data_IF_923953349930
#
_entry.id   IF_923953349930
#
_cell.length_a   1.000
_cell.length_b   1.000
_cell.length_c   1.000
_cell.angle_alpha   90.00
_cell.angle_beta   90.00
_cell.angle_gamma   90.00
#
_symmetry.space_group_name_H-M   'P 1'
#
loop_
_entity.id
_entity.type
_entity.pdbx_description
1 polymer ?
#
# COMPACT_ATOMS: atom_id res chain seq x y z
N UNK A 1 6.28 -15.56 14.29
CA UNK A 1 6.12 -16.39 13.25
C UNK A 1 6.73 -15.76 12.26
N UNK A 2 7.56 -16.38 11.55
CA UNK A 2 7.78 -16.16 10.10
C UNK A 2 7.17 -14.98 9.13
N UNK A 3 8.02 -13.54 9.61
CA UNK A 3 7.55 -12.82 9.07
C UNK A 3 7.27 -12.74 7.30
N UNK A 4 7.19 -14.15 6.49
CA UNK A 4 7.61 -14.14 5.52
C UNK A 4 6.28 -15.22 4.70
N UNK A 5 6.01 -15.87 6.22
CA UNK A 5 4.92 -17.05 5.53
C UNK A 5 3.71 -16.58 5.21
N UNK A 6 3.61 -15.44 5.69
CA UNK A 6 1.74 -14.79 5.53
C UNK A 6 2.01 -14.31 4.17
N UNK A 7 2.54 -13.56 3.79
CA UNK A 7 2.94 -13.05 2.22
C UNK A 7 3.40 -14.14 1.09
N UNK A 8 3.92 -15.52 1.20
CA UNK A 8 3.75 -16.22 0.36
C UNK A 8 2.58 -17.36 0.92
N UNK A 9 1.79 -17.43 1.89
CA UNK A 9 0.39 -17.84 2.23
C UNK A 9 -0.88 -17.56 1.03
N UNK A 10 -0.47 -16.02 1.18
CA UNK A 10 -1.68 -15.33 0.26
C UNK A 10 -1.07 -15.30 -0.84
N UNK A 11 0.28 -15.24 -1.69
CA UNK A 11 0.60 -15.14 -2.94
C UNK A 11 0.26 -16.89 -3.83
N UNK A 12 0.31 -17.71 -2.66
CA UNK A 12 -0.15 -18.72 -3.32
C UNK A 12 -1.53 -19.47 -3.42
N UNK A 13 -2.22 -19.02 -2.31
CA UNK A 13 -4.13 -19.27 -2.47
C UNK A 13 -4.48 -17.66 -3.53
N UNK A 14 -3.22 -17.21 -3.69
CA UNK A 14 -4.00 -16.01 -4.90
C UNK A 14 -3.97 -16.41 -6.45
N UNK A 15 -2.82 -17.04 -6.27
CA UNK A 15 -2.20 -17.65 -7.28
C UNK A 15 -3.19 -19.12 -7.79
N UNK A 16 -3.55 -19.76 -6.64
CA UNK A 16 -4.61 -20.33 -7.36
C UNK A 16 -5.89 -20.38 -7.48
N UNK A 17 -6.11 -19.24 -6.93
CA UNK A 17 -7.26 -18.51 -7.17
C UNK A 17 -7.39 -17.67 -8.62
N UNK A 18 -6.53 -17.33 -8.98
CA UNK A 18 -6.06 -16.83 -10.47
C UNK A 18 -6.16 -18.10 -11.38
N UNK A 19 -5.60 -19.07 -11.32
CA UNK A 19 -5.60 -20.46 -12.29
C UNK A 19 -7.36 -20.72 -12.04
N UNK A 20 -7.41 -20.97 -11.04
CA UNK A 20 -9.14 -21.51 -11.02
C UNK A 20 -10.08 -20.59 -12.09
N UNK A 21 -9.69 -19.53 -11.74
CA UNK A 21 -10.46 -18.05 -12.37
C UNK A 21 -10.16 -18.46 -13.73
N UNK A 22 -8.96 -18.52 -14.66
CA UNK A 22 -8.69 -18.84 -16.04
C UNK A 22 -8.76 -19.57 -16.34
N UNK A 23 -9.15 -21.38 -15.68
CA UNK A 23 -9.61 -22.16 -16.36
C UNK A 23 -11.22 -22.16 -16.63
N UNK A 24 -12.17 -21.91 -15.51
CA UNK A 24 -13.67 -21.42 -15.40
C UNK A 24 -13.85 -20.84 -16.46
N UNK A 25 -13.08 -19.35 -16.91
CA UNK A 25 -13.56 -18.84 -18.16
C UNK A 25 -13.24 -19.60 -19.64
N UNK A 26 -12.07 -20.37 -19.81
CA UNK A 26 -11.43 -21.40 -20.85
C UNK A 26 -12.53 -22.57 -21.04
N UNK A 27 -13.47 -22.73 -20.28
CA UNK A 27 -14.39 -23.90 -19.70
C UNK A 27 -15.31 -23.75 -21.35
N UNK A 28 -15.37 -24.75 -22.38
CA UNK A 28 -16.78 -24.83 -23.48
C UNK A 28 -17.85 -24.32 -22.53
N UNK A 29 -18.56 -24.57 -21.66
CA UNK A 29 -19.91 -23.74 -21.04
C UNK A 29 -19.78 -22.77 -20.94
N UNK A 30 -18.75 -21.91 -20.58
CA UNK A 30 -18.26 -20.03 -20.36
C UNK A 30 -18.25 -19.80 -21.45
N UNK A 31 -17.49 -20.47 -22.45
CA UNK A 31 -16.83 -19.40 -24.00
C UNK A 31 -17.81 -19.74 -24.73
N UNK A 32 -19.03 -21.35 -24.55
CA UNK A 32 -19.83 -21.36 -25.55
C UNK A 32 -21.09 -20.60 -25.56
N UNK A 33 -21.37 -20.40 -24.20
CA UNK A 33 -22.58 -19.13 -23.90
C UNK A 33 -22.56 -17.89 -24.59
N UNK A 34 -20.96 -17.63 -24.54
CA UNK A 34 -20.24 -15.79 -24.85
C UNK A 34 -20.33 -16.12 -26.39
N UNK A 35 -19.85 -17.44 -26.90
CA UNK A 35 -19.68 -16.85 -28.62
C UNK A 35 -20.84 -16.90 -29.28
N UNK A 36 -22.32 -16.84 -28.81
CA UNK A 36 -22.66 -15.95 -29.91
C UNK A 36 -22.96 -14.48 -29.47
N UNK A 37 -22.38 -14.64 -30.89
CA UNK A 37 -22.30 -12.86 -31.02
C UNK A 37 -20.95 -12.08 -31.16
N UNK A 38 -21.48 -11.09 -30.27
CA UNK A 38 -20.23 -9.98 -29.26
C UNK A 38 -20.03 -10.37 -28.47
N UNK A 39 -20.88 -10.85 -27.73
CA UNK A 39 -20.93 -11.24 -25.88
C UNK A 39 -19.31 -11.46 -25.24
N UNK A 40 -18.84 -12.66 -26.09
CA UNK A 40 -17.27 -12.59 -25.83
C UNK A 40 -16.30 -11.56 -26.30
N UNK A 41 -16.45 -10.46 -26.72
CA UNK A 41 -15.74 -9.61 -26.37
C UNK A 41 -16.06 -8.63 -25.88
N UNK A 42 -17.66 -8.28 -25.75
CA UNK A 42 -18.12 -7.57 -24.59
C UNK A 42 -17.41 -7.70 -23.16
N UNK A 43 -17.28 -9.16 -22.99
CA UNK A 43 -16.96 -9.85 -21.44
C UNK A 43 -15.28 -9.80 -21.31
N UNK A 44 -14.57 -9.98 -22.30
CA UNK A 44 -13.20 -9.43 -22.54
C UNK A 44 -13.22 -7.94 -22.02
N UNK A 45 -13.65 -6.78 -22.78
CA UNK A 45 -13.55 -5.36 -22.42
C UNK A 45 -13.50 -5.15 -21.10
N UNK A 46 -15.07 -6.13 -20.69
CA UNK A 46 -15.14 -5.26 -19.42
C UNK A 46 -14.56 -5.67 -18.29
N UNK A 47 -13.65 -7.46 -18.23
CA UNK A 47 -12.86 -7.55 -17.05
C UNK A 47 -11.40 -6.42 -17.51
N UNK A 48 -10.84 -6.12 -18.81
CA UNK A 48 -10.11 -5.62 -18.98
C UNK A 48 -9.74 -4.17 -18.54
N UNK A 49 -10.88 -3.78 -18.97
CA UNK A 49 -11.57 -1.79 -18.45
C UNK A 49 -11.23 -2.64 -16.39
N UNK A 50 -12.36 -3.55 -16.58
CA UNK A 50 -12.16 -3.41 -15.11
C UNK A 50 -10.62 -3.92 -13.96
N UNK A 51 -9.94 -4.50 -14.54
CA UNK A 51 -8.47 -4.82 -14.47
C UNK A 51 -7.86 -3.46 -14.45
N UNK A 52 -7.87 -2.39 -15.26
CA UNK A 52 -7.28 -1.51 -15.48
C UNK A 52 -7.85 -0.14 -14.46
N UNK A 53 -9.03 0.42 -14.40
CA UNK A 53 -9.74 0.48 -13.47
C UNK A 53 -9.45 0.34 -12.04
N UNK A 54 -9.42 -1.00 -11.51
CA UNK A 54 -8.77 -1.52 -10.59
C UNK A 54 -7.65 -0.78 -10.36
N UNK A 55 -6.66 -1.05 -11.00
CA UNK A 55 -5.30 -0.63 -10.95
C UNK A 55 -4.43 1.07 -10.74
N UNK A 56 -5.82 1.54 -11.27
CA UNK A 56 -5.81 3.00 -11.12
C UNK A 56 -6.11 3.65 -10.17
N UNK A 57 -7.84 3.15 -9.58
CA UNK A 57 -8.31 3.94 -8.77
C UNK A 57 -8.08 3.08 -7.03
N UNK A 58 -7.99 0.97 -6.96
CA UNK A 58 -8.20 1.00 -5.80
C UNK A 58 -6.99 0.38 -5.54
N UNK A 59 -5.73 -0.52 -6.50
CA UNK A 59 -4.82 -1.05 -6.45
C UNK A 59 -3.73 -0.27 -4.98
N UNK A 60 -3.46 -0.77 -4.30
CA UNK A 60 -2.38 -0.52 -3.36
C UNK A 60 -2.72 0.91 -2.28
N UNK A 61 -4.38 1.21 -2.61
CA UNK A 61 -4.44 1.92 -1.42
C UNK A 61 -4.59 1.86 -0.17
N UNK A 62 -4.57 2.03 0.94
CA UNK A 62 -4.66 2.31 2.24
C UNK A 62 -6.53 1.66 2.53
N UNK A 63 -7.29 2.38 1.99
CA UNK A 63 -8.65 1.68 1.94
C UNK A 63 -8.62 0.40 2.74
N UNK A 64 -8.08 -0.27 1.82
CA UNK A 64 -8.18 -2.05 1.92
C UNK A 64 -7.60 -2.70 3.32
N UNK A 65 -7.02 -1.87 3.79
CA UNK A 65 -6.26 -2.16 5.40
C UNK A 65 -7.88 -1.78 6.24
N UNK A 66 -8.29 -1.34 5.85
CA UNK A 66 -9.32 -0.85 6.77
C UNK A 66 -10.59 -2.54 7.19
N UNK A 67 -10.34 -2.76 5.80
CA UNK A 67 -11.61 -4.27 5.78
C UNK A 67 -10.92 -5.46 6.06
N UNK A 68 -9.97 -5.61 5.70
CA UNK A 68 -8.83 -7.12 6.14
C UNK A 68 -7.53 -6.26 6.82
N UNK A 69 -7.91 -6.21 7.90
CA UNK A 69 -6.83 -6.58 8.90
C UNK A 69 -6.08 -7.57 8.91
N UNK A 70 -5.35 -8.23 8.01
CA UNK A 70 -4.35 -8.92 7.96
C UNK A 70 -3.20 -8.22 7.58
N UNK A 71 -1.77 -9.12 7.69
CA UNK A 71 -0.59 -8.26 7.17
C UNK A 71 -0.48 -8.48 5.77
N UNK A 72 -0.99 -9.51 5.27
CA UNK A 72 -0.85 -9.87 4.07
C UNK A 72 -1.76 -9.07 3.08
N UNK A 73 -2.84 -8.17 3.64
CA UNK A 73 -3.73 -7.00 2.61
C UNK A 73 -3.52 -6.36 1.07
N UNK A 74 -1.99 -6.50 1.20
CA UNK A 74 -1.19 -5.90 0.02
C UNK A 74 -1.94 -6.98 -1.33
N UNK A 75 -1.44 -8.70 -0.75
CA UNK A 75 -2.12 -8.99 -1.92
C UNK A 75 -3.01 -9.79 -1.90
N UNK A 76 -3.96 -9.42 -0.32
CA UNK A 76 -5.67 -9.95 -0.37
C UNK A 76 -6.61 -9.03 -1.22
N UNK A 77 -5.93 -7.99 -1.35
CA UNK A 77 -6.70 -6.93 -2.21
C UNK A 77 -6.50 -6.87 -3.56
N UNK A 78 -5.37 -7.37 -3.96
CA UNK A 78 -5.01 -7.26 -5.24
C UNK A 78 -5.47 -8.23 -6.17
N UNK A 79 -6.99 -7.75 -6.85
CA UNK A 79 -7.46 -8.28 -7.87
C UNK A 79 -6.60 -8.64 -9.28
N UNK A 80 -5.87 -7.84 -9.53
CA UNK A 80 -5.28 -8.17 -10.88
C UNK A 80 -4.86 -9.17 -11.53
N UNK A 81 -4.19 -10.29 -10.90
CA UNK A 81 -4.23 -11.54 -11.06
C UNK A 81 -4.85 -12.24 -11.50
N UNK A 82 -6.91 -12.64 -10.72
CA UNK A 82 -7.80 -12.54 -11.03
C UNK A 82 -8.18 -12.20 -12.96
N UNK A 83 -8.51 -11.18 -12.40
CA UNK A 83 -8.86 -10.46 -14.20
C UNK A 83 -7.92 -10.72 -14.82
N UNK A 84 -6.57 -10.67 -15.24
CA UNK A 84 -5.64 -11.08 -15.72
C UNK A 84 -5.96 -12.58 -16.66
N UNK A 85 -5.97 -13.39 -15.47
CA UNK A 85 -5.98 -14.80 -15.91
C UNK A 85 -7.33 -15.25 -16.15
N UNK A 86 -8.52 -13.82 -15.76
CA UNK A 86 -9.78 -14.48 -16.66
C UNK A 86 -9.89 -13.99 -18.14
N UNK A 87 -9.02 -12.62 -18.42
CA UNK A 87 -8.96 -12.38 -19.64
C UNK A 87 -8.09 -13.84 -20.44
N UNK A 88 -6.85 -14.25 -19.89
CA UNK A 88 -5.96 -15.15 -20.48
C UNK A 88 -7.26 -16.30 -21.06
N UNK A 89 -7.95 -16.74 -19.93
CA UNK A 89 -8.61 -17.88 -20.01
C UNK A 89 -9.92 -17.51 -21.08
N UNK A 90 -10.32 -16.16 -21.63
CA UNK A 90 -11.18 -15.68 -22.48
C UNK A 90 -10.85 -15.66 -23.51
N UNK A 91 -9.64 -15.46 -23.73
CA UNK A 91 -8.89 -14.89 -24.98
C UNK A 91 -7.99 -16.29 -26.05
N UNK A 92 -8.14 -17.32 -25.05
CA UNK A 92 -7.97 -18.56 -25.71
C UNK A 92 -8.99 -19.03 -26.52
N UNK A 93 -10.10 -18.91 -25.81
CA UNK A 93 -11.73 -19.49 -26.82
C UNK A 93 -12.01 -18.16 -27.76
N UNK A 94 -11.26 -17.00 -28.06
CA UNK A 94 -11.75 -16.29 -29.02
C UNK A 94 -12.48 -16.78 -30.73
N UNK A 95 -13.51 -16.91 -30.67
CA UNK A 95 -13.72 -17.11 -32.23
C UNK A 95 -12.88 -16.53 -33.28
N UNK A 96 -13.11 -17.56 -34.74
CA UNK A 96 -12.40 -16.76 -35.82
C UNK A 96 -10.92 -16.28 -35.66
N UNK A 97 -10.52 -16.92 -34.59
CA UNK A 97 -9.04 -15.98 -34.51
C UNK A 97 -7.91 -17.14 -34.79
N UNK A 98 -6.53 -16.92 -35.47
CA UNK A 98 -5.82 -17.86 -35.29
C UNK A 98 -5.62 -18.47 -34.14
N UNK A 99 -4.81 -20.06 -33.67
CA UNK A 99 -4.37 -20.41 -32.95
C UNK A 99 -2.99 -19.49 -32.63
N UNK A 100 -2.28 -19.17 -32.93
CA UNK A 100 -0.88 -18.29 -32.97
C UNK A 100 -1.31 -17.16 -32.02
N UNK A 101 -2.03 -16.15 -32.57
CA UNK A 101 -2.28 -15.09 -31.62
C UNK A 101 -3.50 -15.18 -30.39
N UNK A 102 -4.15 -16.34 -30.19
CA UNK A 102 -4.68 -16.60 -29.31
C UNK A 102 -3.43 -17.31 -28.13
N UNK A 103 -2.67 -18.04 -28.41
CA UNK A 103 -1.28 -18.49 -27.96
C UNK A 103 -0.70 -17.42 -27.18
N UNK A 104 -0.16 -16.01 -28.31
CA UNK A 104 0.60 -15.18 -27.33
C UNK A 104 0.32 -14.44 -27.25
N UNK A 105 -1.81 -14.06 -26.94
CA UNK A 105 -2.15 -13.17 -26.32
C UNK A 105 -2.50 -14.08 -24.83
N UNK A 106 -2.93 -15.25 -24.87
CA UNK A 106 -2.92 -16.09 -23.60
C UNK A 106 -1.54 -15.95 -23.10
N UNK A 107 -0.57 -16.24 -23.28
CA UNK A 107 0.67 -16.55 -22.57
C UNK A 107 0.97 -14.88 -22.10
N UNK A 108 1.05 -14.10 -22.75
CA UNK A 108 0.99 -12.73 -22.55
C UNK A 108 0.38 -12.06 -21.08
N UNK A 109 -0.91 -12.20 -20.78
CA UNK A 109 -1.87 -12.18 -20.04
C UNK A 109 -1.66 -13.27 -19.02
N UNK A 110 -1.14 -14.36 -19.02
CA UNK A 110 -0.85 -15.26 -17.88
C UNK A 110 0.59 -14.72 -17.64
N UNK A 111 1.83 -14.37 -18.20
CA UNK A 111 2.66 -13.92 -17.62
C UNK A 111 2.46 -12.61 -16.86
N UNK A 112 1.23 -11.87 -17.46
CA UNK A 112 1.01 -10.61 -16.39
C UNK A 112 0.04 -10.89 -15.12
N UNK A 113 -0.66 -11.93 -14.87
CA UNK A 113 -1.43 -12.57 -13.51
C UNK A 113 0.14 -13.49 -12.76
N UNK A 114 1.34 -13.73 -13.11
CA UNK A 114 2.18 -14.80 -12.38
C UNK A 114 2.35 -13.15 -12.01
N UNK A 115 3.15 -12.30 -12.68
CA UNK A 115 3.73 -10.63 -12.15
C UNK A 115 3.34 -10.05 -10.70
N UNK A 116 1.88 -10.24 -11.30
CA UNK A 116 0.53 -9.34 -10.50
C UNK A 116 0.68 -10.20 -9.09
N UNK A 117 1.01 -11.63 -9.21
CA UNK A 117 0.26 -11.92 -7.91
C UNK A 117 2.17 -12.24 -6.87
N UNK A 118 3.22 -12.04 -7.78
CA UNK A 118 4.94 -11.79 -7.27
C UNK A 118 5.22 -10.55 -7.25
N UNK A 119 4.48 -9.27 -7.58
CA UNK A 119 4.72 -7.97 -7.11
C UNK A 119 5.20 -7.49 -6.56
N UNK A 120 4.56 -7.79 -4.88
CA UNK A 120 5.07 -7.56 -3.81
C UNK A 120 6.97 -7.90 -3.30
N UNK A 121 7.66 -8.97 -4.01
CA UNK A 121 8.86 -9.42 -4.36
C UNK A 121 9.50 -8.86 -5.33
N UNK A 122 8.90 -8.66 -6.72
CA UNK A 122 9.32 -8.36 -7.98
C UNK A 122 10.21 -6.93 -7.70
N UNK A 123 9.72 -6.24 -6.88
CA UNK A 123 9.77 -5.03 -6.56
C UNK A 123 11.39 -4.90 -5.46
N UNK A 124 11.43 -5.59 -5.02
CA UNK A 124 12.74 -5.70 -3.74
C UNK A 124 13.68 -6.30 -4.44
N UNK A 125 13.56 -7.42 -5.47
CA UNK A 125 14.60 -8.55 -6.37
C UNK A 125 15.45 -7.50 -7.42
N UNK A 126 14.30 -6.20 -7.82
CA UNK A 126 14.70 -5.28 -9.28
C UNK A 126 15.29 -4.34 -8.79
N UNK A 127 14.52 -3.62 -7.52
CA UNK A 127 15.78 -2.43 -6.89
C UNK A 127 15.47 -2.85 -5.27
N UNK A 128 16.79 -3.78 -5.24
CA UNK A 128 17.28 -3.79 -3.72
C UNK A 128 16.95 -2.97 -2.62
N UNK A 129 16.60 -2.75 -1.45
CA UNK A 129 16.20 -0.94 -0.76
C UNK A 129 18.15 -1.15 -0.03
N UNK A 130 18.12 0.32 -0.01
CA UNK A 130 18.88 1.03 0.50
C UNK A 130 19.35 0.57 1.96
N UNK A 131 20.98 0.55 2.13
CA UNK A 131 21.53 0.27 3.48
C UNK A 131 20.49 1.43 4.46
N UNK A 132 20.23 0.58 5.97
CA UNK A 132 19.43 1.94 6.81
C UNK A 132 20.45 1.75 7.65
N UNK A 133 20.33 2.98 8.81
CA UNK A 133 20.93 2.79 10.29
C UNK A 133 19.77 2.90 11.18
N UNK A 134 20.27 3.65 12.22
CA UNK A 134 19.52 3.38 13.60
C UNK A 134 20.02 4.96 13.97
N UNK A 135 19.76 5.71 13.57
CA UNK A 135 19.54 7.08 14.63
C UNK A 135 18.13 8.01 14.73
N UNK A 136 18.39 8.21 15.73
CA UNK A 136 17.45 8.78 16.54
C UNK A 136 17.32 9.64 17.34
N UNK A 137 16.55 11.38 16.89
CA UNK A 137 16.74 12.33 17.12
C UNK A 137 15.45 13.02 18.20
N UNK A 138 15.88 13.32 19.28
CA UNK A 138 14.60 13.72 20.06
C UNK A 138 13.14 12.88 20.69
N UNK A 139 13.72 11.70 20.59
CA UNK A 139 12.59 10.52 20.00
C UNK A 139 11.86 10.18 18.84
N UNK A 140 12.53 11.21 17.50
CA UNK A 140 11.95 10.48 16.03
C UNK A 140 12.90 9.49 15.54
N UNK A 141 12.79 8.16 14.89
CA UNK A 141 14.37 7.69 14.46
C UNK A 141 13.91 8.52 12.90
N UNK A 142 15.19 9.03 12.69
CA UNK A 142 15.62 9.70 11.43
C UNK A 142 15.87 8.83 10.10
N UNK A 143 15.22 8.55 8.88
CA UNK A 143 15.54 8.18 7.81
C UNK A 143 17.13 8.65 7.45
N UNK A 144 18.11 7.52 7.34
CA UNK A 144 18.99 7.09 6.87
C UNK A 144 19.75 7.03 5.27
N UNK A 145 18.29 6.85 4.47
CA UNK A 145 18.49 7.00 3.23
C UNK A 145 17.03 7.97 2.35
N UNK A 146 16.82 8.00 1.19
CA UNK A 146 15.89 9.23 0.83
C UNK A 146 14.53 8.12 0.27
N UNK A 147 14.87 6.78 0.25
CA UNK A 147 13.77 5.65 0.13
C UNK A 147 12.59 5.33 1.86
N UNK A 148 13.30 5.86 3.13
CA UNK A 148 13.46 4.59 3.77
C UNK A 148 12.35 5.50 5.10
N UNK A 149 11.66 6.81 4.57
CA UNK A 149 11.12 7.70 5.43
C UNK A 149 10.01 7.09 5.65
N UNK A 150 8.91 5.71 5.61
CA UNK A 150 7.99 5.24 5.61
C UNK A 150 8.70 4.00 6.86
N UNK A 151 9.68 3.46 6.83
CA UNK A 151 10.80 2.63 7.91
C UNK A 151 10.75 3.52 9.31
N UNK A 152 11.34 4.71 8.65
CA UNK A 152 11.65 5.35 10.10
C UNK A 152 10.32 6.07 10.61
N UNK A 153 9.64 6.61 10.32
CA UNK A 153 8.09 6.53 10.40
C UNK A 153 7.54 5.87 11.70
N UNK A 154 7.40 4.62 11.11
CA UNK A 154 6.99 3.45 11.46
C UNK A 154 7.66 2.84 12.80
N UNK A 155 8.91 3.15 12.68
CA UNK A 155 10.14 2.85 14.04
C UNK A 155 9.46 4.14 14.69
N UNK A 156 9.35 5.03 14.66
CA UNK A 156 9.11 6.54 15.62
C UNK A 156 7.55 5.82 15.89
N UNK A 157 6.61 5.51 15.04
CA UNK A 157 5.58 5.58 15.92
C UNK A 157 5.71 4.35 16.78
N UNK A 158 6.22 3.36 16.50
CA UNK A 158 6.44 1.84 17.42
C UNK A 158 7.03 2.43 18.55
N UNK A 159 8.37 2.93 18.51
CA UNK A 159 8.98 3.47 19.77
C UNK A 159 7.93 4.43 21.08
N UNK A 160 7.07 5.46 20.28
CA UNK A 160 6.26 5.86 20.76
C UNK A 160 4.99 5.02 21.86
N UNK A 161 4.86 3.82 21.13
CA UNK A 161 4.11 2.54 21.70
C UNK A 161 5.06 1.90 22.66
N UNK A 162 6.37 1.86 22.80
CA UNK A 162 7.05 1.32 23.93
C UNK A 162 7.57 0.04 23.20
N UNK A 163 7.34 0.28 21.59
CA UNK A 163 7.89 -1.02 21.14
C UNK A 163 9.20 -0.50 20.28
N UNK A 164 10.18 -1.05 20.85
CA UNK A 164 12.00 -0.35 20.04
C UNK A 164 11.81 -1.72 18.74
N UNK A 165 12.13 -0.63 17.29
CA UNK A 165 12.42 -1.30 16.64
C UNK A 165 13.15 -0.23 15.92
N UNK A 166 14.42 -0.91 14.66
CA UNK A 166 15.17 -0.04 14.16
C UNK A 166 14.19 0.29 12.78
N UNK A 167 15.05 1.34 11.96
CA UNK A 167 14.55 1.94 10.83
C UNK A 167 14.74 0.24 9.52
N UNK A 168 15.78 -0.19 10.13
CA UNK A 168 16.84 -1.60 9.59
C UNK A 168 15.91 -2.37 9.26
N UNK A 169 15.17 -2.50 10.43
CA UNK A 169 14.56 -3.80 10.89
C UNK A 169 12.85 -3.69 10.59
N UNK A 170 12.25 -2.75 9.70
CA UNK A 170 11.20 -2.36 9.42
C UNK A 170 11.46 -2.53 7.84
N UNK A 171 12.64 -1.98 7.07
CA UNK A 171 12.70 -1.99 5.79
C UNK A 171 12.31 -3.42 5.17
N UNK A 172 12.70 -4.83 5.71
CA UNK A 172 11.91 -5.91 5.06
C UNK A 172 10.61 -6.05 5.89
N UNK A 173 10.05 -5.72 6.17
CA UNK A 173 8.29 -5.69 6.98
C UNK A 173 8.07 -5.17 6.42
N UNK A 174 8.24 -3.64 5.93
CA UNK A 174 7.57 -3.31 4.98
C UNK A 174 7.48 -3.08 3.84
N UNK A 175 8.56 -4.14 2.61
CA UNK A 175 8.63 -4.20 1.32
C UNK A 175 9.06 -2.76 0.53
N UNK A 176 10.10 -2.13 1.65
CA UNK A 176 10.73 -0.97 0.96
C UNK A 176 11.85 -1.45 0.05
N UNK A 177 11.61 -0.92 -1.28
CA UNK A 177 12.76 -0.94 -2.10
C UNK A 177 13.76 0.48 -2.79
N UNK A 178 14.18 0.56 -3.83
CA UNK A 178 14.56 1.55 -4.18
C UNK A 178 13.76 2.99 -4.31
N UNK A 179 12.67 2.66 -4.54
CA UNK A 179 11.75 3.94 -5.43
C UNK A 179 11.04 4.17 -3.89
N UNK A 180 10.86 3.47 -2.74
CA UNK A 180 10.01 3.79 -1.28
C UNK A 180 9.27 2.76 -0.87
N UNK A 181 8.64 2.89 -0.52
CA UNK A 181 7.56 1.94 0.67
C UNK A 181 5.91 2.11 0.41
N UNK A 182 5.98 0.95 -0.48
CA UNK A 182 4.15 1.08 -0.75
C UNK A 182 3.03 0.92 0.69
N UNK A 183 2.33 1.63 0.28
CA UNK A 183 1.05 2.22 1.37
C UNK A 183 0.99 1.13 2.37
N UNK A 184 0.65 0.16 1.95
CA UNK A 184 -0.11 -1.26 2.05
C UNK A 184 1.12 -1.94 2.64
N UNK A 185 2.40 -1.56 2.14
CA UNK A 185 3.43 -2.21 2.88
C UNK A 185 3.74 -1.38 4.26
N UNK A 186 3.65 -0.39 4.34
CA UNK A 186 4.19 0.30 5.46
C UNK A 186 2.80 -0.48 6.69
N UNK A 187 1.71 -0.83 6.42
CA UNK A 187 0.85 -0.99 7.08
C UNK A 187 1.20 -2.20 7.63
N UNK A 188 1.48 -3.20 6.96
CA UNK A 188 2.10 -4.48 6.66
C UNK A 188 3.12 -4.76 7.97
N UNK A 189 4.34 -3.97 7.60
CA UNK A 189 5.19 -3.55 8.65
C UNK A 189 5.13 -3.14 10.07
N UNK A 190 4.16 -2.25 10.19
CA UNK A 190 3.65 -1.79 11.71
C UNK A 190 3.02 -2.99 11.98
N UNK A 191 2.00 -3.66 11.62
CA UNK A 191 1.00 -5.00 11.66
C UNK A 191 1.90 -6.26 12.56
N UNK A 192 3.28 -6.15 11.68
CA UNK A 192 3.86 -7.61 11.82
C UNK A 192 4.94 -7.24 13.34
N UNK A 193 5.25 -5.78 13.36
CA UNK A 193 6.41 -5.18 14.35
C UNK A 193 5.33 -5.11 15.97
N UNK A 194 4.03 -4.62 15.32
CA UNK A 194 3.19 -4.73 17.04
C UNK A 194 2.74 -6.19 16.99
N UNK A 195 1.99 -7.29 16.41
CA UNK A 195 1.72 -8.52 16.61
C UNK A 195 2.85 -9.26 17.33
N UNK A 196 4.39 -8.92 16.59
CA UNK A 196 5.32 -9.56 17.70
C UNK A 196 5.19 -9.19 18.93
N UNK A 197 5.15 -7.71 19.79
CA UNK A 197 4.95 -7.27 20.67
C UNK A 197 3.78 -7.73 21.59
N UNK A 198 2.71 -8.66 20.96
CA UNK A 198 1.02 -8.46 21.81
C UNK A 198 0.76 -7.20 21.18
N UNK A 199 0.85 -6.89 20.49
CA UNK A 199 -0.30 -4.83 20.24
C UNK A 199 -0.70 -5.23 18.90
N UNK A 200 -1.71 -4.27 18.43
CA UNK A 200 -1.86 -4.63 17.43
C UNK A 200 -2.37 -3.20 16.64
N UNK A 201 -2.13 -2.98 15.50
CA UNK A 201 -2.64 -1.36 14.58
C UNK A 201 -3.95 -1.42 13.84
N UNK A 202 -4.39 -0.74 13.61
CA UNK A 202 -5.43 -0.51 12.51
C UNK A 202 -5.05 0.73 11.58
N UNK A 203 -5.57 0.72 10.46
CA UNK A 203 -5.61 1.46 9.33
C UNK A 203 -6.84 2.34 9.61
N UNK A 204 -7.46 3.77 9.75
CA UNK A 204 -8.60 4.45 9.95
C UNK A 204 -8.83 5.27 9.06
N UNK A 205 -9.59 6.09 9.01
CA UNK A 205 -9.92 7.09 8.15
C UNK A 205 -10.49 8.56 8.98
N UNK A 206 -10.12 9.38 8.67
CA UNK A 206 -10.35 10.66 9.44
C UNK A 206 -10.34 11.97 8.98
N UNK A 207 -11.58 12.82 9.43
CA UNK A 207 -11.65 14.40 8.74
C UNK A 207 -10.84 15.19 9.71
N UNK A 208 -10.65 15.90 9.12
CA UNK A 208 -9.84 16.84 10.34
C UNK A 208 -10.24 17.32 11.52
N UNK A 209 -11.63 17.49 11.48
CA UNK A 209 -12.64 18.10 12.61
C UNK A 209 -11.98 16.39 13.88
N UNK A 210 -12.81 15.05 13.15
CA UNK A 210 -12.15 14.03 13.48
C UNK A 210 -10.52 14.29 14.14
N UNK A 211 -9.87 14.45 13.63
CA UNK A 211 -8.45 14.83 13.95
C UNK A 211 -8.30 15.85 14.79
N UNK A 212 -8.99 16.80 14.56
CA UNK A 212 -8.98 18.40 15.82
C UNK A 212 -9.18 17.88 17.05
N UNK A 213 -9.86 16.64 17.34
CA UNK A 213 -11.02 16.29 18.68
C UNK A 213 -10.44 15.22 19.11
N UNK A 214 -9.23 14.72 18.61
CA UNK A 214 -8.63 12.88 18.54
C UNK A 214 -7.95 12.89 19.92
N UNK A 215 -7.91 12.05 20.29
CA UNK A 215 -7.33 11.66 21.96
C UNK A 215 -6.69 10.31 21.61
N UNK A 216 -6.44 9.56 20.74
CA UNK A 216 -5.92 8.61 20.41
C UNK A 216 -4.49 9.20 20.25
N UNK A 217 -3.78 8.81 20.78
CA UNK A 217 -2.37 9.32 20.12
C UNK A 217 -1.29 8.12 20.74
N UNK A 218 -0.47 7.66 19.37
CA UNK A 218 0.27 8.68 18.16
C UNK A 218 -0.27 8.38 17.14
N UNK A 219 -0.80 8.90 16.26
CA UNK A 219 -0.69 8.16 14.87
C UNK A 219 0.28 8.58 13.97
N UNK A 220 0.26 7.55 12.90
CA UNK A 220 0.62 7.60 11.37
C UNK A 220 0.34 7.76 10.29
N UNK A 221 0.67 8.85 9.99
CA UNK A 221 -0.04 9.58 8.72
C UNK A 221 0.99 9.43 7.49
N UNK A 222 0.32 9.59 6.32
CA UNK A 222 0.75 9.66 4.83
C UNK A 222 0.20 11.04 4.42
N UNK A 223 1.16 11.70 3.90
CA UNK A 223 0.93 13.25 3.83
C UNK A 223 1.75 13.50 2.56
N UNK A 224 1.43 14.68 1.69
CA UNK A 224 1.11 14.67 0.28
C UNK A 224 0.86 16.13 -0.04
N UNK A 225 1.78 16.51 -1.07
CA UNK A 225 1.34 18.04 -1.68
C UNK A 225 0.47 17.58 -2.74
N UNK A 226 -0.77 18.47 -3.02
CA UNK A 226 -1.20 18.18 -4.21
C UNK A 226 -0.46 17.97 -5.19
N UNK A 227 -0.51 16.97 -6.82
CA UNK A 227 0.30 17.00 -7.60
C UNK A 227 0.23 18.32 -8.55
N UNK A 228 -0.85 19.34 -8.59
CA UNK A 228 -0.81 20.25 -9.36
C UNK A 228 0.08 21.88 -8.58
N UNK A 229 0.91 21.14 -7.32
CA UNK A 229 1.38 22.53 -5.95
C UNK A 229 0.30 23.13 -5.34
N UNK A 230 1.06 23.79 -4.62
CA UNK A 230 0.27 24.87 -3.72
C UNK A 230 0.50 26.34 -3.68
N UNK A 231 -0.32 27.14 -3.73
CA UNK A 231 -0.04 28.16 -3.60
C UNK A 231 1.13 29.29 -2.65
N UNK A 232 1.53 28.61 -1.93
CA UNK A 232 2.64 29.21 -0.67
C UNK A 232 3.62 28.12 -1.27
N UNK A 233 4.98 29.09 -2.15
CA UNK A 233 6.20 28.69 -2.84
C UNK A 233 7.15 27.54 -1.21
N UNK A 234 6.78 28.55 -0.13
CA UNK A 234 7.35 27.97 1.11
C UNK A 234 7.62 26.49 0.76
N UNK A 235 6.41 25.64 0.99
CA UNK A 235 6.87 24.46 1.61
C UNK A 235 7.82 23.72 0.30
N UNK A 236 7.88 24.30 -1.06
CA UNK A 236 9.17 23.69 -1.77
C UNK A 236 10.24 24.23 -1.41
N UNK A 237 10.30 25.61 -1.26
CA UNK A 237 11.44 26.58 -1.55
C UNK A 237 12.52 26.17 -0.19
N UNK A 238 11.80 26.45 0.47
CA UNK A 238 11.67 26.02 2.69
C UNK A 238 12.06 24.88 2.79
N UNK A 239 10.94 24.17 2.69
CA UNK A 239 10.69 23.12 3.30
C UNK A 239 10.66 21.66 2.54
N UNK A 240 11.51 21.89 1.39
CA UNK A 240 11.81 20.83 0.09
C UNK A 240 10.95 19.48 -0.04
N UNK A 241 9.66 20.39 -0.07
CA UNK A 241 8.29 19.24 -0.48
C UNK A 241 7.98 18.84 -2.05
N UNK A 242 8.23 17.71 -2.19
CA UNK A 242 7.98 17.85 -3.97
C UNK A 242 6.58 17.35 -4.05
N UNK A 243 5.71 17.85 -5.21
CA UNK A 243 4.50 18.07 -5.39
C UNK A 243 4.28 16.76 -5.92
N UNK A 244 3.04 15.90 -5.46
CA UNK A 244 2.52 14.50 -5.72
C UNK A 244 3.56 13.14 -5.11
N UNK A 245 4.73 13.86 -4.26
CA UNK A 245 5.71 12.67 -3.62
C UNK A 245 5.30 12.31 -1.92
N UNK A 246 4.52 11.44 -1.92
CA UNK A 246 3.64 11.13 -0.25
C UNK A 246 5.30 10.91 0.70
N UNK A 247 4.71 11.60 1.74
CA UNK A 247 5.86 11.40 2.98
C UNK A 247 5.38 10.78 4.11
N UNK A 248 5.85 9.89 4.81
CA UNK A 248 5.37 9.50 6.29
C UNK A 248 5.90 10.07 7.44
N UNK A 249 4.81 10.73 8.31
CA UNK A 249 5.26 10.94 9.73
C UNK A 249 4.24 10.82 10.76
N UNK A 250 4.70 11.01 11.85
CA UNK A 250 4.02 10.68 13.14
C UNK A 250 3.47 11.84 13.16
N UNK A 251 2.15 11.93 14.11
CA UNK A 251 1.56 13.01 14.78
C UNK A 251 1.30 12.30 16.37
N UNK A 252 2.15 13.05 17.29
CA UNK A 252 2.12 12.33 18.74
C UNK A 252 1.28 12.97 19.28
N UNK A 253 0.51 13.92 19.00
CA UNK A 253 -0.62 14.86 19.51
C UNK A 253 -0.72 16.24 19.10
N UNK A 254 -1.51 17.06 19.96
CA UNK A 254 -2.19 18.26 19.55
C UNK A 254 -2.21 19.17 20.87
N UNK A 255 -1.47 20.18 20.55
CA UNK A 255 -0.69 21.00 22.17
C UNK A 255 -1.66 21.98 22.12
N UNK A 256 -2.44 21.95 23.97
CA UNK A 256 -3.83 22.73 24.15
C UNK A 256 -3.82 24.27 23.93
N UNK A 257 -2.70 24.54 24.18
CA UNK A 257 -2.69 26.31 24.20
C UNK A 257 -2.49 26.84 22.67
N UNK A 258 -1.93 26.11 22.02
CA UNK A 258 -1.85 26.90 20.63
C UNK A 258 -2.49 26.14 19.36
N UNK A 259 -3.02 24.96 19.73
CA UNK A 259 -3.79 24.10 18.20
C UNK A 259 -2.79 23.52 17.76
N UNK A 260 -1.43 23.43 17.98
CA UNK A 260 -0.77 23.09 17.05
C UNK A 260 -0.24 21.09 16.79
N UNK A 261 0.13 20.79 15.70
CA UNK A 261 0.25 19.24 15.77
C UNK A 261 1.54 19.39 16.40
N UNK A 262 2.31 18.14 16.96
CA UNK A 262 3.37 17.96 17.31
C UNK A 262 3.81 16.72 16.26
N UNK A 263 4.59 17.02 15.29
CA UNK A 263 5.03 15.85 14.29
C UNK A 263 6.53 15.39 14.44
N UNK A 264 6.62 14.55 14.02
CA UNK A 264 7.99 13.52 13.79
C UNK A 264 7.90 13.24 12.49
N UNK A 265 8.88 14.07 11.53
CA UNK A 265 9.16 13.77 10.53
C UNK A 265 10.74 13.15 10.62
N UNK A 266 10.91 12.14 9.49
CA UNK A 266 12.29 11.24 9.71
C UNK A 266 12.93 11.67 8.99
N UNK A 267 12.76 13.00 8.04
CA UNK A 267 13.72 13.67 7.24
C UNK A 267 14.33 15.25 8.13
N UNK A 268 13.22 15.15 9.04
CA UNK A 268 13.76 16.85 10.28
C UNK A 268 13.75 16.81 11.33
N UNK A 269 13.30 15.81 11.93
CA UNK A 269 13.08 15.58 13.38
C UNK A 269 11.82 15.97 13.77
N UNK A 270 11.28 16.54 15.13
CA UNK A 270 10.20 17.26 15.86
C UNK A 270 10.07 18.56 15.08
N UNK A 271 9.04 18.64 14.89
CA UNK A 271 8.08 19.73 13.87
C UNK A 271 6.81 20.59 14.69
N UNK A 272 6.65 21.41 14.57
CA UNK A 272 5.26 21.73 15.08
C UNK A 272 4.28 22.23 13.53
N UNK A 273 3.64 21.54 13.29
CA UNK A 273 2.58 22.03 12.54
C UNK A 273 1.11 22.45 12.68
N UNK A 274 0.83 23.65 12.02
CA UNK A 274 -0.65 24.05 12.06
C UNK A 274 -1.59 23.77 12.19
N UNK A 275 -3.27 23.69 12.17
CA UNK A 275 -4.28 23.54 11.62
C UNK A 275 -4.25 23.63 9.83
N UNK A 276 -3.35 24.77 9.33
CA UNK A 276 -3.52 24.93 7.72
C UNK A 276 -2.71 24.14 6.99
N UNK A 277 -1.23 23.67 7.59
CA UNK A 277 -0.53 22.71 7.30
C UNK A 277 -1.23 21.22 7.08
N UNK A 278 -1.77 20.97 8.32
CA UNK A 278 -2.91 19.65 8.54
C UNK A 278 -3.80 19.83 6.97
N UNK A 279 -4.18 20.50 7.44
CA UNK A 279 -5.71 20.49 5.76
C UNK A 279 -4.83 20.53 4.45
N UNK A 280 -3.79 20.89 4.30
CA UNK A 280 -3.00 20.47 2.92
C UNK A 280 -2.18 19.63 2.83
N UNK A 281 -1.55 18.88 3.64
CA UNK A 281 -0.61 17.99 3.43
C UNK A 281 -1.53 16.58 3.61
N UNK A 282 -2.48 16.50 4.58
CA UNK A 282 -2.84 15.25 5.25
C UNK A 282 -4.54 15.08 4.41
N UNK A 283 -4.47 13.55 3.98
CA UNK A 283 -5.56 13.40 2.89
C UNK A 283 -6.58 12.43 3.90
N UNK A 284 -6.58 12.13 5.13
CA UNK A 284 -7.60 11.72 5.85
C UNK A 284 -7.10 10.27 6.36
N UNK A 285 -6.37 9.66 5.57
CA UNK A 285 -5.68 8.07 5.85
C UNK A 285 -4.86 8.45 6.93
N UNK A 286 -4.61 7.56 8.37
CA UNK A 286 -4.00 7.04 9.32
C UNK A 286 -4.05 6.06 9.66
N UNK A 287 -2.90 5.27 10.34
CA UNK A 287 -2.86 4.27 11.36
C UNK A 287 -2.48 4.79 12.74
N UNK A 288 -3.01 3.62 13.87
CA UNK A 288 -3.17 3.90 14.91
C UNK A 288 -3.17 2.45 15.54
N UNK A 289 -2.35 2.41 17.20
CA UNK A 289 -2.83 1.56 17.54
C UNK A 289 -4.12 0.97 18.19
N UNK A 290 -4.47 -0.04 18.18
CA UNK A 290 -5.97 -0.91 18.28
C UNK A 290 -6.14 -0.60 19.89
N UNK A 291 -7.02 -0.28 20.15
CA UNK A 291 -7.43 -0.01 21.78
C UNK A 291 -7.08 -1.43 22.28
N UNK A 292 -6.63 -1.54 23.66
CA UNK A 292 -7.05 -3.09 24.75
C UNK A 292 -8.30 -2.90 24.51
N UNK A 293 -8.95 -4.21 23.93
CA UNK A 293 -10.11 -4.47 24.17
C UNK A 293 -10.25 -5.14 25.32
N UNK A 294 -11.40 -4.22 26.28
CA UNK A 294 -11.06 -4.40 28.05
C UNK A 294 -11.93 -6.05 27.95
#
# INVERSE_FOLDING_TARGET
MNSTNDLIFAMVTMGIAAIAAGVIASTKQVAGKLQQGQSMILALTVVVVGMFTFLFYAAGRMFWARFIEDSAVIVWSNFTPLFAAVSAGLVFRLPKTPLWRRILLFVSLSIAAVLAVLWPFLNIWLRPPLPAGNEVHSGVTMQTAWATCSPAAASTFLRAGGIEVTEGDLIPLCLTDRSGTPTLGLYRGLKLAANANQRDVEAVSMTHEELASNQEWPLLITVQLPASGVENPSYEEDWGWIPGLGHSVVVFGRIADTGHYRIGDPSIGAELWTSVDMQVLWHGDAIRFKGRSR
#
